data_IF_410245156595
#
_entry.id   IF_410245156595
#
_cell.length_a   1.000
_cell.length_b   1.000
_cell.length_c   1.000
_cell.angle_alpha   90.00
_cell.angle_beta   90.00
_cell.angle_gamma   90.00
#
_symmetry.space_group_name_H-M   'P 1'
#
loop_
_entity.id
_entity.type
_entity.pdbx_description
1 polymer ?
#
# COMPACT_ATOMS: atom_id res chain seq x y z
N UNK A 1 -23.29 -4.90 8.24
CA UNK A 1 -22.65 -5.02 8.69
C UNK A 1 -21.62 -5.29 8.86
N UNK A 2 -20.60 -4.86 8.63
CA UNK A 2 -19.63 -5.72 8.73
C UNK A 2 -18.44 -4.52 9.09
N UNK A 3 -19.09 -3.84 10.55
CA UNK A 3 -18.65 -3.26 11.53
C UNK A 3 -17.14 -4.20 12.20
N UNK A 4 -17.45 -5.34 12.23
CA UNK A 4 -16.56 -6.81 12.36
C UNK A 4 -15.54 -6.83 11.64
N UNK A 5 -15.54 -7.12 10.38
CA UNK A 5 -14.73 -6.69 9.97
C UNK A 5 -13.93 -5.60 9.69
N UNK A 6 -14.07 -4.65 9.78
CA UNK A 6 -13.49 -3.10 10.28
C UNK A 6 -12.55 -3.39 11.37
N UNK A 7 -12.95 -3.91 12.23
CA UNK A 7 -12.26 -4.00 13.83
C UNK A 7 -11.46 -5.46 13.82
N UNK A 8 -10.89 -5.88 12.71
CA UNK A 8 -10.14 -7.21 12.46
C UNK A 8 -8.80 -6.92 11.95
N UNK A 9 -7.70 -6.75 12.60
CA UNK A 9 -6.05 -6.61 12.30
C UNK A 9 -5.51 -7.90 12.13
N UNK A 10 -5.05 -7.56 10.88
CA UNK A 10 -3.95 -8.82 10.84
C UNK A 10 -1.91 -8.13 10.39
N UNK A 11 -1.50 -8.79 10.82
CA UNK A 11 0.04 -8.06 10.73
C UNK A 11 0.58 -9.12 9.73
N UNK A 12 1.36 -8.74 8.94
CA UNK A 12 2.28 -9.33 7.90
C UNK A 12 3.31 -9.06 7.44
N UNK A 13 4.33 -9.89 7.63
CA UNK A 13 6.06 -10.04 7.80
C UNK A 13 6.16 -10.26 6.10
N UNK A 14 6.80 -8.87 5.88
CA UNK A 14 7.20 -8.32 4.09
C UNK A 14 9.54 -8.19 4.20
N UNK A 15 9.71 -9.07 2.98
CA UNK A 15 10.86 -8.22 3.27
C UNK A 15 10.62 -7.33 2.14
N UNK A 16 12.00 -6.73 1.49
CA UNK A 16 11.94 -5.42 0.72
C UNK A 16 11.56 -5.81 -0.66
N UNK A 17 11.29 -7.38 -0.86
CA UNK A 17 11.46 -7.55 -2.07
C UNK A 17 10.07 -7.62 -2.31
N UNK A 18 8.67 -7.97 -1.63
CA UNK A 18 7.34 -7.93 -1.41
C UNK A 18 6.99 -6.93 -1.12
N UNK A 19 7.76 -5.94 -0.31
CA UNK A 19 6.92 -4.45 -0.05
C UNK A 19 7.06 -3.60 -1.30
N UNK A 20 8.23 -3.85 -2.34
CA UNK A 20 8.17 -3.20 -3.78
C UNK A 20 7.13 -3.74 -4.70
N UNK A 21 7.01 -5.47 -4.26
CA UNK A 21 5.74 -5.81 -5.43
C UNK A 21 4.65 -4.95 -4.90
N UNK A 22 4.12 -4.89 -4.09
CA UNK A 22 3.22 -4.44 -3.41
C UNK A 22 2.79 -3.02 -3.93
N UNK A 23 4.03 -2.39 -4.08
CA UNK A 23 3.78 -1.06 -4.16
C UNK A 23 3.42 -0.99 -5.84
N UNK A 24 4.28 -1.60 -6.33
CA UNK A 24 4.37 -1.82 -7.86
C UNK A 24 2.72 -1.96 -8.19
N UNK A 25 2.33 -3.17 -7.75
CA UNK A 25 0.77 -3.24 -8.16
C UNK A 25 0.11 -1.97 -7.42
N UNK A 26 -0.07 -1.27 -6.55
CA UNK A 26 -0.76 -0.47 -5.92
C UNK A 26 -0.33 0.65 -7.31
N UNK A 27 0.37 1.12 -7.91
CA UNK A 27 0.79 2.12 -8.12
C UNK A 27 0.27 1.74 -9.89
N UNK A 28 0.20 0.60 -10.35
CA UNK A 28 -0.74 0.32 -11.71
C UNK A 28 -1.98 0.38 -10.88
N UNK A 29 -2.47 -0.09 -10.23
CA UNK A 29 -3.75 0.34 -9.96
C UNK A 29 -4.24 1.68 -9.60
N UNK A 30 -3.41 2.42 -9.75
CA UNK A 30 -3.74 3.82 -9.30
C UNK A 30 -3.65 4.15 -10.74
N UNK A 31 -2.98 4.23 -11.58
CA UNK A 31 -2.73 4.53 -12.59
C UNK A 31 -3.95 4.28 -13.83
N UNK A 32 -4.05 2.83 -13.41
CA UNK A 32 -5.44 2.40 -14.39
C UNK A 32 -6.84 2.65 -14.16
N UNK A 33 -6.67 3.60 -12.68
CA UNK A 33 -8.19 3.93 -11.77
C UNK A 33 -9.12 4.12 -13.30
N UNK A 34 -10.43 3.40 -13.50
CA UNK A 34 -11.11 3.91 -14.75
C UNK A 34 -12.65 4.22 -14.03
N UNK A 35 -12.51 5.12 -12.80
CA UNK A 35 -13.90 5.15 -12.62
C UNK A 35 -14.36 4.11 -11.13
N UNK A 36 -15.09 4.32 -10.32
CA UNK A 36 -15.69 3.90 -9.05
C UNK A 36 -15.79 4.63 -7.94
N UNK A 37 -15.98 4.19 -6.90
CA UNK A 37 -15.71 5.21 -5.64
C UNK A 37 -14.37 6.01 -5.22
N UNK A 38 -14.93 7.31 -5.17
CA UNK A 38 -13.62 8.11 -5.13
C UNK A 38 -12.86 7.63 -3.49
N UNK A 39 -13.62 6.95 -2.81
CA UNK A 39 -13.30 6.51 -1.42
C UNK A 39 -12.18 5.16 -1.91
N UNK A 40 -12.50 4.51 -2.65
CA UNK A 40 -11.46 3.73 -3.37
C UNK A 40 -10.10 4.40 -4.22
N UNK A 41 -10.58 4.85 -4.54
CA UNK A 41 -9.38 5.31 -5.00
C UNK A 41 -8.50 6.38 -4.10
N UNK A 42 -8.70 7.35 -3.47
CA UNK A 42 -8.15 7.54 -2.13
C UNK A 42 -7.53 6.62 -1.18
N UNK A 43 -8.57 5.25 -1.05
CA UNK A 43 -7.27 4.42 0.18
C UNK A 43 -6.47 3.47 -1.26
N UNK A 44 -6.40 3.57 -2.44
CA UNK A 44 -5.56 3.07 -3.33
C UNK A 44 -3.76 3.84 -2.94
N UNK A 45 -4.27 4.65 -3.17
CA UNK A 45 -3.27 6.51 -3.43
C UNK A 45 -2.64 6.04 -1.64
N UNK A 46 -3.37 6.13 -0.62
CA UNK A 46 -2.74 5.81 0.44
C UNK A 46 -2.26 5.09 1.14
N UNK A 47 -2.26 3.54 0.02
CA UNK A 47 -1.62 2.78 0.77
C UNK A 47 -0.49 1.90 -0.02
N UNK A 48 -0.98 2.70 -1.55
CA UNK A 48 0.64 3.35 -2.37
C UNK A 48 1.79 4.35 -1.36
N UNK A 49 1.25 5.51 -1.36
CA UNK A 49 2.38 6.17 -0.44
C UNK A 49 2.98 5.45 1.04
N UNK A 50 1.96 4.44 1.50
CA UNK A 50 2.47 4.22 2.56
C UNK A 50 3.55 3.01 2.58
N UNK A 51 3.22 2.68 1.19
CA UNK A 51 4.41 1.15 1.23
C UNK A 51 5.38 2.07 0.43
N UNK A 52 5.72 3.20 -0.18
CA UNK A 52 6.43 4.01 -1.18
C UNK A 52 7.64 4.63 -0.04
N UNK A 53 7.04 5.26 1.36
CA UNK A 53 7.72 5.34 2.52
C UNK A 53 8.38 4.11 2.83
N UNK A 54 7.73 2.99 3.10
CA UNK A 54 8.82 1.52 3.71
C UNK A 54 9.93 1.53 2.48
N UNK A 55 9.46 2.04 1.34
CA UNK A 55 10.52 1.79 0.39
C UNK A 55 11.73 2.89 0.70
N UNK A 56 11.85 3.97 1.26
CA UNK A 56 12.39 5.17 1.19
C UNK A 56 13.10 4.97 2.61
N UNK A 57 12.16 4.52 3.40
CA UNK A 57 13.12 3.81 4.70
C UNK A 57 14.32 3.09 4.80
N UNK A 58 13.63 2.25 3.66
CA UNK A 58 14.88 0.75 3.91
C UNK A 58 15.98 1.32 2.74
N UNK A 59 15.63 2.32 1.90
CA UNK A 59 16.78 3.03 1.30
C UNK A 59 17.88 3.83 2.17
N UNK A 60 17.14 4.54 2.70
CA UNK A 60 17.74 5.76 3.85
C UNK A 60 18.60 4.41 4.72
N UNK A 61 18.24 3.23 5.35
CA UNK A 61 18.75 2.73 6.45
C UNK A 61 20.29 2.13 5.31
N UNK A 62 19.86 1.81 4.22
CA UNK A 62 21.25 0.92 3.88
C UNK A 62 22.14 2.19 3.14
N UNK A 63 21.66 2.93 3.71
CA UNK A 63 23.08 4.21 3.05
C UNK A 63 24.16 4.35 4.48
N UNK A 64 23.53 3.78 5.41
CA UNK A 64 24.21 4.39 6.37
C UNK A 64 24.73 2.78 7.07
#
# INVERSE_FOLDING_TARGET
MHQEEEGHYYSIELNIRGIRLIHTGLSQAVQKWSGGEPEEQENLIAMRDNFYRLILEHQFDSMN
#
